data_IF_692961313571
#
_entry.id   IF_692961313571
#
_cell.length_a   1.000
_cell.length_b   1.000
_cell.length_c   1.000
_cell.angle_alpha   90.00
_cell.angle_beta   90.00
_cell.angle_gamma   90.00
#
_symmetry.space_group_name_H-M   'P 1'
#
loop_
_entity.id
_entity.type
_entity.pdbx_description
1 polymer ?
#
# COMPACT_ATOMS: atom_id res chain seq x y z
N UNK A 1 -29.49 7.32 1.70
CA UNK A 1 -29.50 5.58 1.84
C UNK A 1 -29.28 4.83 0.55
N UNK A 2 -29.51 5.56 -0.94
CA UNK A 2 -29.54 5.18 -2.11
C UNK A 2 -27.73 5.36 -2.74
N UNK A 3 -27.42 6.47 -2.39
CA UNK A 3 -25.96 6.56 -2.17
C UNK A 3 -25.19 5.91 -1.65
N UNK A 4 -25.05 5.47 -0.42
CA UNK A 4 -24.49 4.55 0.08
C UNK A 4 -24.50 3.32 -0.27
N UNK A 5 -25.88 2.36 -0.94
CA UNK A 5 -26.07 1.28 -0.86
C UNK A 5 -25.12 1.01 -2.25
N UNK A 6 -25.32 1.88 -3.31
CA UNK A 6 -24.75 2.04 -4.35
C UNK A 6 -23.19 1.93 -4.36
N UNK A 7 -22.88 3.27 -3.54
CA UNK A 7 -21.21 3.59 -3.25
C UNK A 7 -20.83 2.02 -3.07
N UNK A 8 -20.89 1.63 -1.76
CA UNK A 8 -21.02 0.16 -1.10
C UNK A 8 -20.96 -0.97 -2.24
N UNK A 9 -21.98 -1.10 -2.91
CA UNK A 9 -21.81 -2.26 -3.81
C UNK A 9 -20.84 -2.08 -5.00
N UNK A 10 -20.70 -0.84 -5.54
CA UNK A 10 -19.36 -0.47 -6.50
C UNK A 10 -18.45 -0.96 -5.69
N UNK A 11 -18.01 -0.78 -5.07
CA UNK A 11 -16.52 -0.86 -4.22
C UNK A 11 -16.46 -2.29 -3.68
N UNK A 12 -17.33 -2.55 -3.20
CA UNK A 12 -17.39 -4.31 -2.53
C UNK A 12 -17.01 -5.06 -3.78
N UNK A 13 -18.24 -4.58 -4.97
CA UNK A 13 -17.61 -5.68 -6.08
C UNK A 13 -16.35 -5.45 -6.73
N UNK A 14 -15.94 -3.91 -6.98
CA UNK A 14 -14.54 -3.62 -7.15
C UNK A 14 -13.63 -4.23 -6.65
N UNK A 15 -13.42 -4.55 -5.24
CA UNK A 15 -12.58 -5.42 -4.51
C UNK A 15 -13.11 -6.64 -4.73
N UNK A 16 -13.96 -6.90 -4.59
CA UNK A 16 -14.05 -9.07 -4.74
C UNK A 16 -13.16 -9.57 -5.32
N UNK A 17 -12.26 -10.39 -4.55
CA UNK A 17 -11.24 -11.26 -5.28
C UNK A 17 -10.67 -10.82 -5.55
N UNK A 18 -9.68 -9.17 -5.16
CA UNK A 18 -8.49 -8.94 -5.41
C UNK A 18 -7.48 -9.44 -5.03
N UNK A 19 -6.22 -9.71 -4.86
CA UNK A 19 -4.73 -10.57 -4.85
C UNK A 19 -4.78 -10.31 -3.65
N UNK A 20 -4.63 -9.11 -2.66
CA UNK A 20 -4.74 -9.34 -0.62
C UNK A 20 -5.90 -10.27 -0.28
N UNK A 21 -6.87 -10.39 -0.98
CA UNK A 21 -7.88 -11.59 -0.81
C UNK A 21 -7.23 -12.99 -0.73
N UNK A 22 -6.98 -13.05 -1.73
CA UNK A 22 -6.40 -14.41 -1.82
C UNK A 22 -4.86 -14.94 -1.56
N UNK A 23 -4.07 -13.69 -0.94
CA UNK A 23 -2.73 -13.74 -0.11
C UNK A 23 -3.35 -13.95 1.08
N UNK A 24 -4.11 -13.16 1.68
CA UNK A 24 -4.78 -13.28 3.29
C UNK A 24 -5.12 -14.68 3.37
N UNK A 25 -6.09 -15.77 2.38
CA UNK A 25 -6.56 -17.06 2.45
C UNK A 25 -5.18 -17.34 2.68
N UNK A 26 -4.27 -17.34 1.83
CA UNK A 26 -3.22 -18.52 1.45
C UNK A 26 -2.06 -18.45 3.01
N UNK A 27 -2.43 -17.22 3.59
CA UNK A 27 -1.50 -17.24 4.86
C UNK A 27 -1.76 -17.91 5.96
N UNK A 28 -3.87 -17.91 5.45
CA UNK A 28 -4.97 -18.36 6.94
C UNK A 28 -4.93 -20.08 7.19
N UNK A 29 -4.57 -20.66 5.87
CA UNK A 29 -4.54 -21.99 5.57
C UNK A 29 -3.69 -22.55 6.38
N UNK A 30 -2.37 -22.14 6.59
CA UNK A 30 -0.62 -21.92 7.21
C UNK A 30 -0.30 -21.51 8.20
N UNK A 31 -1.00 -20.57 9.04
CA UNK A 31 -0.84 -19.84 10.34
C UNK A 31 -1.83 -19.17 10.96
N UNK A 32 -1.63 -19.66 12.40
CA UNK A 32 -2.45 -19.07 13.50
C UNK A 32 -3.65 -17.75 12.82
N UNK A 33 -4.77 -17.38 13.02
CA UNK A 33 -5.14 -15.79 12.69
C UNK A 33 -5.06 -14.91 13.27
N UNK A 34 -4.64 -15.15 14.29
CA UNK A 34 -3.94 -13.75 15.01
C UNK A 34 -2.18 -13.29 14.45
N UNK A 35 -1.95 -14.54 13.90
CA UNK A 35 -0.34 -14.07 13.34
C UNK A 35 -0.95 -13.55 12.15
N UNK A 36 -1.81 -14.13 11.62
CA UNK A 36 -2.36 -13.15 10.05
C UNK A 36 -2.68 -12.11 10.10
N UNK A 37 -3.16 -11.92 11.08
CA UNK A 37 -4.48 -10.63 11.00
C UNK A 37 -2.85 -9.55 11.37
N UNK A 38 -2.39 -9.68 12.31
CA UNK A 38 -0.91 -8.89 12.86
C UNK A 38 -0.10 -9.04 11.37
N UNK A 39 0.19 -9.48 11.06
CA UNK A 39 1.22 -9.31 10.07
C UNK A 39 0.77 -8.57 8.63
N UNK A 40 -1.05 -8.96 7.97
CA UNK A 40 -1.30 -7.98 7.24
C UNK A 40 -1.80 -6.59 7.62
N UNK A 41 -2.11 -6.70 8.64
CA UNK A 41 -1.93 -5.30 9.56
C UNK A 41 -0.63 -4.37 9.24
N UNK A 42 0.46 -5.28 9.81
CA UNK A 42 1.36 -4.31 9.64
C UNK A 42 1.80 -3.94 8.46
N UNK A 43 1.50 -4.75 7.81
CA UNK A 43 2.08 -4.86 6.13
C UNK A 43 1.61 -3.66 5.54
N UNK A 44 0.05 -3.42 5.53
CA UNK A 44 -0.97 -2.43 4.74
C UNK A 44 -0.40 -0.78 5.54
N UNK A 45 -0.27 -1.33 7.03
CA UNK A 45 -0.04 -0.14 7.82
C UNK A 45 1.82 0.84 7.18
N UNK A 46 2.82 -0.24 6.95
CA UNK A 46 4.05 0.09 6.01
C UNK A 46 3.40 0.34 4.79
N UNK A 47 3.01 0.03 4.56
CA UNK A 47 2.44 0.86 2.79
C UNK A 47 1.82 1.83 2.51
N UNK A 48 0.79 2.11 3.18
CA UNK A 48 0.25 3.58 3.29
C UNK A 48 1.15 4.96 4.16
N UNK A 49 2.12 4.20 4.84
CA UNK A 49 2.77 5.24 5.94
C UNK A 49 4.03 5.41 4.98
N UNK A 50 4.63 4.23 4.32
CA UNK A 50 5.46 4.49 2.60
C UNK A 50 4.95 5.89 1.90
N UNK A 51 3.99 5.24 1.95
CA UNK A 51 3.26 6.27 0.61
C UNK A 51 2.74 7.62 1.13
N UNK A 52 2.55 8.15 2.26
CA UNK A 52 2.06 9.36 2.54
C UNK A 52 2.84 10.00 3.25
N UNK A 53 3.81 9.04 3.34
CA UNK A 53 5.78 9.83 3.24
C UNK A 53 6.32 10.99 2.56
N UNK A 54 6.09 9.52 1.56
CA UNK A 54 6.56 10.24 0.31
C UNK A 54 6.37 11.26 -0.19
N UNK A 55 4.51 11.22 -0.50
CA UNK A 55 3.56 12.14 -0.48
C UNK A 55 4.22 13.70 0.31
N UNK A 56 4.25 13.47 1.13
CA UNK A 56 4.48 14.97 2.23
C UNK A 56 5.92 14.95 2.19
N UNK A 57 6.97 14.70 1.93
CA UNK A 57 8.54 14.76 0.92
C UNK A 57 8.37 15.59 0.19
N UNK A 58 7.85 14.79 -0.64
CA UNK A 58 7.94 15.41 -2.26
C UNK A 58 6.82 16.68 -2.49
N UNK A 59 5.66 17.07 -1.50
CA UNK A 59 4.93 18.07 -1.73
C UNK A 59 6.00 19.41 -0.75
N UNK A 60 6.41 18.44 0.10
CA UNK A 60 7.19 20.32 0.95
C UNK A 60 8.63 20.52 0.37
N UNK A 61 8.82 19.44 -1.16
CA UNK A 61 10.48 19.60 -1.79
C UNK A 61 9.92 20.78 -3.22
N UNK A 62 8.99 19.98 -3.70
CA UNK A 62 8.33 20.87 -5.15
C UNK A 62 7.09 21.45 -4.72
N UNK A 63 7.28 22.45 -4.98
CA UNK A 63 6.01 23.67 -4.93
C UNK A 63 5.01 23.41 -6.05
N UNK A 64 5.97 23.30 -7.47
CA UNK A 64 5.20 23.11 -8.63
C UNK A 64 4.45 21.64 -8.73
N UNK A 65 3.07 21.45 -8.45
CA UNK A 65 2.30 20.34 -9.44
C UNK A 65 2.26 19.78 -10.36
N UNK A 66 2.74 20.50 -11.40
CA UNK A 66 3.12 20.08 -12.70
C UNK A 66 4.41 19.37 -13.16
N UNK A 67 5.46 19.83 -12.47
CA UNK A 67 6.57 19.31 -12.42
C UNK A 67 6.34 17.72 -11.65
N UNK A 68 5.84 17.31 -11.25
CA UNK A 68 5.70 16.81 -10.21
C UNK A 68 4.96 15.55 -10.94
N UNK A 69 3.44 15.58 -11.35
CA UNK A 69 3.01 14.68 -12.34
C UNK A 69 3.31 14.42 -13.42
N UNK A 70 4.35 15.12 -13.75
CA UNK A 70 6.03 14.53 -15.24
C UNK A 70 6.71 13.62 -14.68
N UNK A 71 7.00 13.84 -13.47
CA UNK A 71 7.65 12.74 -12.79
C UNK A 71 7.10 11.34 -12.35
N UNK A 72 5.67 11.86 -11.70
CA UNK A 72 5.35 10.86 -11.49
C UNK A 72 4.45 9.95 -12.95
N UNK A 73 4.29 10.51 -13.92
CA UNK A 73 3.72 9.73 -15.04
C UNK A 73 5.18 9.16 -16.07
N UNK A 74 6.64 9.73 -15.65
CA UNK A 74 7.43 8.98 -15.66
C UNK A 74 8.19 7.62 -15.02
N UNK A 75 7.93 7.74 -14.15
CA UNK A 75 7.99 6.52 -12.79
C UNK A 75 6.88 5.17 -13.73
N UNK A 76 5.97 6.19 -13.42
CA UNK A 76 4.72 5.26 -13.67
C UNK A 76 5.18 4.28 -15.75
N UNK A 77 5.35 5.01 -16.26
CA UNK A 77 6.11 4.43 -17.48
C UNK A 77 7.38 3.36 -16.85
N UNK A 78 8.57 3.82 -16.42
CA UNK A 78 9.56 3.14 -16.18
C UNK A 78 9.53 1.62 -15.29
N UNK A 79 8.11 1.87 -13.99
CA UNK A 79 7.61 0.70 -13.70
C UNK A 79 7.14 -0.27 -13.97
N UNK A 80 5.94 0.21 -14.74
CA UNK A 80 5.33 -0.48 -15.81
C UNK A 80 6.11 -1.36 -17.14
N UNK A 81 7.06 -0.19 -17.82
CA UNK A 81 8.02 -0.98 -18.70
C UNK A 81 8.42 -1.83 -18.02
N UNK A 82 9.12 -1.85 -17.09
CA UNK A 82 10.51 -3.01 -16.17
C UNK A 82 9.40 -4.06 -16.01
N UNK A 83 8.52 -3.86 -15.21
CA UNK A 83 7.50 -5.00 -14.94
C UNK A 83 6.73 -5.89 -15.96
N UNK A 84 7.36 -5.18 -17.91
CA UNK A 84 6.78 -6.05 -18.70
C UNK A 84 8.36 -6.82 -19.45
N UNK A 85 9.41 -5.99 -18.36
CA UNK A 85 10.57 -7.04 -18.53
C UNK A 85 11.41 -7.85 -17.67
N UNK A 86 10.88 -7.90 -16.71
CA UNK A 86 10.78 -8.89 -15.52
C UNK A 86 10.94 -10.16 -16.38
N UNK A 87 11.57 -11.13 -16.78
CA UNK A 87 11.47 -12.28 -17.08
C UNK A 87 10.92 -13.10 -15.50
N UNK A 88 9.90 -13.51 -15.58
CA UNK A 88 9.62 -14.57 -14.36
C UNK A 88 10.87 -15.81 -14.93
N UNK A 89 11.97 -15.56 -14.04
CA UNK A 89 12.61 -16.96 -13.65
C UNK A 89 11.33 -17.44 -13.03
N UNK A 90 10.74 -18.45 -12.81
CA UNK A 90 10.42 -19.32 -11.77
C UNK A 90 11.24 -19.88 -10.77
N UNK A 91 11.04 -18.87 -10.07
CA UNK A 91 11.07 -18.77 -8.56
C UNK A 91 10.01 -19.18 -8.26
N UNK A 92 9.42 -20.58 -8.40
CA UNK A 92 8.85 -21.10 -6.61
C UNK A 92 8.73 -19.74 -5.77
N UNK A 93 7.67 -19.35 -5.52
CA UNK A 93 7.64 -18.66 -4.39
C UNK A 93 8.36 -19.22 -3.16
N UNK A 94 10.00 -19.30 -2.85
CA UNK A 94 10.92 -19.88 -2.20
C UNK A 94 10.57 -19.14 -0.87
N UNK A 95 9.66 -20.21 -0.20
CA UNK A 95 9.36 -20.01 1.29
C UNK A 95 9.25 -19.50 2.14
N UNK A 96 9.48 -18.31 1.94
CA UNK A 96 10.99 -17.47 2.44
C UNK A 96 11.66 -18.36 3.44
N UNK A 97 12.86 -18.93 3.42
CA UNK A 97 13.77 -19.22 3.95
C UNK A 97 13.50 -19.16 5.42
N UNK A 98 13.47 -20.63 6.38
CA UNK A 98 13.40 -20.79 7.42
C UNK A 98 14.38 -19.98 8.35
N UNK A 99 15.42 -19.02 8.13
CA UNK A 99 16.02 -18.11 9.11
C UNK A 99 14.74 -17.39 9.78
N UNK A 100 14.44 -17.65 11.40
CA UNK A 100 14.77 -17.13 12.50
C UNK A 100 13.91 -15.91 12.12
N UNK A 101 13.04 -15.53 11.17
CA UNK A 101 11.74 -14.29 11.49
C UNK A 101 10.74 -15.16 10.95
N UNK A 102 9.63 -14.75 12.70
CA UNK A 102 8.79 -15.52 13.13
C UNK A 102 7.46 -15.10 12.14
N UNK A 103 6.86 -15.85 11.75
CA UNK A 103 5.68 -15.52 11.07
C UNK A 103 4.87 -14.32 10.50
N UNK A 104 4.63 -13.88 11.54
CA UNK A 104 4.17 -12.31 11.33
C UNK A 104 4.89 -11.43 10.53
N UNK A 105 6.35 -11.22 10.40
CA UNK A 105 7.23 -10.97 9.45
C UNK A 105 6.94 -11.66 7.79
N UNK A 106 7.14 -12.41 8.09
CA UNK A 106 7.53 -13.06 6.41
C UNK A 106 5.44 -12.71 5.78
N UNK A 107 4.63 -12.97 6.75
CA UNK A 107 3.07 -12.14 6.20
C UNK A 107 3.11 -10.74 5.91
N UNK A 108 3.83 -9.81 6.46
CA UNK A 108 3.90 -8.56 6.74
C UNK A 108 4.63 -7.84 5.53
N UNK A 109 5.74 -8.97 5.26
CA UNK A 109 6.78 -8.72 4.13
C UNK A 109 6.15 -8.88 2.90
N UNK A 110 5.67 -9.78 3.07
CA UNK A 110 4.68 -10.62 1.58
C UNK A 110 3.67 -9.55 1.71
N UNK A 111 2.73 -9.10 2.34
CA UNK A 111 1.78 -7.78 1.99
C UNK A 111 1.81 -6.64 1.75
N UNK A 112 3.59 -6.43 2.60
CA UNK A 112 3.99 -4.92 1.81
C UNK A 112 4.40 -4.96 0.84
N UNK A 113 5.46 -6.01 0.59
CA UNK A 113 5.56 -6.06 -1.42
C UNK A 113 4.78 -6.14 -2.07
N UNK A 114 3.35 -7.23 -1.83
CA UNK A 114 2.48 -7.61 -2.78
C UNK A 114 1.64 -6.20 -2.75
N UNK A 115 1.47 -5.67 -2.18
CA UNK A 115 0.48 -4.19 -2.04
C UNK A 115 1.39 -3.07 -2.69
N UNK A 116 2.55 -2.89 -2.69
CA UNK A 116 3.28 -1.65 -3.30
C UNK A 116 3.08 -1.51 -4.72
N UNK A 117 2.59 -0.18 -4.72
CA UNK A 117 2.17 0.14 -6.29
C UNK A 117 0.80 -0.10 -6.55
N UNK A 118 0.23 -0.81 -5.56
CA UNK A 118 -1.43 -0.55 -5.75
C UNK A 118 -2.17 0.84 -6.08
N UNK A 119 -3.04 0.64 -6.50
CA UNK A 119 -4.20 1.63 -6.69
C UNK A 119 -4.75 2.27 -5.50
N UNK A 120 -4.74 1.69 -3.91
CA UNK A 120 -4.96 1.99 -2.70
C UNK A 120 -3.74 3.16 -2.42
N UNK A 121 -2.93 2.65 -2.86
CA UNK A 121 -1.42 3.43 -2.66
C UNK A 121 -1.23 4.66 -3.21
N UNK A 122 -1.95 4.65 -4.45
CA UNK A 122 -2.13 5.80 -5.07
C UNK A 122 -2.70 6.89 -4.85
N UNK A 123 -3.60 6.12 -4.33
CA UNK A 123 -5.19 7.32 -3.57
C UNK A 123 -4.68 7.20 -2.63
N UNK A 124 -4.38 6.91 -1.84
CA UNK A 124 -3.76 7.14 -0.79
C UNK A 124 -2.55 8.75 -0.46
N UNK A 125 -1.61 8.32 -1.90
CA UNK A 125 -0.68 9.44 -2.03
C UNK A 125 -1.55 10.87 -2.45
N UNK A 126 -2.22 10.85 -3.30
CA UNK A 126 -3.04 12.09 -3.82
C UNK A 126 -3.78 12.48 -2.86
N UNK A 127 -4.66 11.63 -2.15
CA UNK A 127 -5.29 12.14 -0.88
C UNK A 127 -4.20 12.73 -0.07
N UNK A 128 -3.17 12.54 0.24
CA UNK A 128 -2.24 13.36 1.28
C UNK A 128 -1.79 14.72 0.08
N UNK A 129 -1.40 14.69 -0.77
CA UNK A 129 -1.28 15.46 -1.52
C UNK A 129 -2.05 16.67 -1.68
N UNK A 130 -3.55 15.84 -2.03
CA UNK A 130 -4.56 17.34 -1.98
C UNK A 130 -4.81 17.73 -0.56
N UNK A 131 -4.77 17.49 0.25
CA UNK A 131 -4.86 17.36 1.69
C UNK A 131 -4.10 19.24 2.21
N UNK A 132 -4.80 19.77 2.14
CA UNK A 132 -4.17 21.32 2.52
C UNK A 132 -3.72 21.00 3.87
N UNK A 133 -3.77 20.55 4.56
CA UNK A 133 -3.71 20.27 6.34
C UNK A 133 -3.00 18.96 6.38
N UNK A 134 -1.53 18.68 6.04
CA UNK A 134 -0.73 17.16 6.95
C UNK A 134 -0.86 16.95 8.45
N UNK A 135 -0.59 18.42 9.40
CA UNK A 135 -0.05 19.02 10.18
C UNK A 135 -1.57 18.39 11.27
N UNK A 136 -2.70 18.66 10.80
CA UNK A 136 -3.97 19.21 11.64
C UNK A 136 -4.04 17.72 12.84
N UNK A 137 -3.26 16.91 12.88
CA UNK A 137 -3.88 15.69 13.69
C UNK A 137 -2.44 15.55 15.34
N UNK A 138 -2.02 16.64 15.31
CA UNK A 138 -1.02 16.66 16.74
C UNK A 138 -1.42 17.83 16.74
N UNK A 139 -2.09 17.82 18.27
CA UNK A 139 -2.91 19.31 19.16
C UNK A 139 -1.90 20.40 19.10
N UNK A 140 -2.11 21.59 18.89
CA UNK A 140 -0.50 22.71 19.05
C UNK A 140 -0.76 22.71 20.49
N UNK A 141 0.74 22.21 21.18
CA UNK A 141 1.10 22.48 22.96
C UNK A 141 0.88 23.94 22.33
N UNK A 142 0.05 24.96 23.38
CA UNK A 142 0.16 26.02 23.07
C UNK A 142 1.63 26.20 24.10
N UNK A 143 2.26 27.21 23.69
CA UNK A 143 3.28 28.31 24.48
C UNK A 143 2.38 29.06 25.80
N UNK A 144 2.88 28.39 26.86
CA UNK A 144 3.52 29.24 28.21
C UNK A 144 4.40 29.29 28.39
#
# INVERSE_FOLDING_TARGET
>A
MREFIEAFVMVFIGEMGDKSQFLALAFATTYPMRTVLGGVSLGIALNHGLAILAAVLISGFFADVGFLQIIAGFLFLFFGLSSLSVDYEDEEDDVVDRGNRGPLLTIAAAFFIGELGDKTQLMAMTLAMESTRPLLILPPRSPR
#
